data_IF_476746156078
#
_entry.id   IF_476746156078
#
_cell.length_a   1.000
_cell.length_b   1.000
_cell.length_c   1.000
_cell.angle_alpha   90.00
_cell.angle_beta   90.00
_cell.angle_gamma   90.00
#
_symmetry.space_group_name_H-M   'P 1'
#
loop_
_entity.id
_entity.type
_entity.pdbx_description
1 polymer ?
#
# COMPACT_ATOMS: atom_id res chain seq x y z
N UNK A 1 -6.46 23.67 10.99
CA UNK A 1 -5.06 23.18 10.60
C UNK A 1 -4.53 21.83 10.17
N UNK A 2 -4.78 21.22 9.40
CA UNK A 2 -4.46 19.20 9.58
C UNK A 2 -3.31 18.88 10.59
N UNK A 3 -3.12 17.92 11.16
CA UNK A 3 -2.01 17.21 11.98
C UNK A 3 -2.25 15.81 11.81
N UNK A 4 -0.96 15.39 11.95
CA UNK A 4 -0.59 13.73 12.37
C UNK A 4 -0.70 13.31 13.62
N UNK A 5 -1.59 12.24 13.73
CA UNK A 5 -2.08 11.86 15.53
C UNK A 5 -0.94 10.07 15.33
N UNK A 6 -0.27 10.02 16.11
CA UNK A 6 0.71 8.95 16.42
C UNK A 6 0.24 8.69 17.74
N UNK A 7 -0.43 7.53 17.99
CA UNK A 7 -0.81 6.82 19.02
C UNK A 7 0.23 5.49 19.76
N UNK A 8 0.55 5.51 20.66
CA UNK A 8 1.65 4.84 20.63
C UNK A 8 2.00 4.09 22.30
N UNK A 9 2.16 2.74 22.68
CA UNK A 9 2.14 2.54 24.06
C UNK A 9 4.06 3.23 24.59
N UNK A 10 4.03 3.54 25.73
CA UNK A 10 5.66 3.72 25.99
C UNK A 10 5.48 3.69 28.02
N UNK A 11 6.02 2.41 28.34
CA UNK A 11 5.69 2.79 30.17
C UNK A 11 4.65 1.81 30.46
N UNK A 12 3.80 1.29 29.80
CA UNK A 12 2.41 0.75 29.85
C UNK A 12 1.62 1.75 29.84
N UNK A 13 1.32 2.87 29.35
CA UNK A 13 0.63 4.11 29.52
C UNK A 13 0.70 4.18 27.68
N UNK A 14 -0.79 4.60 26.95
CA UNK A 14 -1.19 4.57 25.81
C UNK A 14 -0.97 6.74 25.98
N UNK A 15 0.02 6.99 24.73
CA UNK A 15 0.24 8.25 24.83
C UNK A 15 -0.17 8.92 23.24
N UNK A 16 -0.42 9.66 23.00
CA UNK A 16 -1.00 10.59 21.83
C UNK A 16 0.30 11.65 21.12
N UNK A 17 0.80 11.45 20.28
CA UNK A 17 1.64 12.76 19.92
C UNK A 17 0.74 13.37 18.39
N UNK A 18 0.85 14.60 18.74
CA UNK A 18 0.29 15.42 17.45
C UNK A 18 1.77 16.35 16.77
N UNK A 19 1.71 15.90 15.40
CA UNK A 19 3.15 17.02 14.79
C UNK A 19 2.26 17.42 13.38
N UNK A 20 2.86 18.76 12.86
CA UNK A 20 2.31 19.41 11.57
C UNK A 20 3.37 18.71 10.69
N UNK A 21 2.87 18.66 9.46
CA UNK A 21 3.69 18.00 8.60
C UNK A 21 5.16 18.91 8.01
N UNK A 22 4.99 20.30 8.75
CA UNK A 22 6.23 20.79 8.10
C UNK A 22 7.33 21.57 10.10
N UNK A 23 6.63 21.22 10.86
CA UNK A 23 7.24 21.34 12.37
C UNK A 23 7.79 19.71 13.03
N UNK A 24 8.60 20.01 13.96
CA UNK A 24 8.72 18.94 14.95
C UNK A 24 7.73 19.39 15.92
N UNK A 25 7.54 17.62 16.41
CA UNK A 25 6.57 17.42 17.09
C UNK A 25 6.08 18.44 18.55
N UNK A 26 4.94 18.62 18.10
CA UNK A 26 4.60 20.19 19.13
C UNK A 26 3.56 19.29 20.41
N UNK A 27 3.16 18.11 21.39
CA UNK A 27 3.13 17.85 22.26
C UNK A 27 3.05 16.28 21.95
N UNK A 28 3.38 15.84 23.07
CA UNK A 28 3.04 14.32 23.81
C UNK A 28 2.46 14.29 25.10
N UNK A 29 1.17 14.29 24.87
CA UNK A 29 -0.07 13.67 26.17
C UNK A 29 -0.43 12.33 25.98
N UNK A 30 -0.97 11.78 27.13
CA UNK A 30 -1.64 10.95 27.83
C UNK A 30 -3.17 10.93 26.30
N UNK A 31 -3.12 10.02 26.27
CA UNK A 31 -4.91 9.75 25.18
C UNK A 31 -5.47 10.03 25.31
N UNK A 32 -6.23 11.94 24.90
CA UNK A 32 -7.34 11.98 25.05
C UNK A 32 -8.37 12.41 23.88
N UNK A 33 -9.29 11.00 23.16
CA UNK A 33 -10.26 11.67 22.35
C UNK A 33 -11.37 12.98 22.63
N UNK A 34 -11.18 14.08 23.64
CA UNK A 34 -11.91 14.70 23.46
C UNK A 34 -10.85 15.91 22.75
N UNK A 35 -9.91 15.84 22.59
CA UNK A 35 -8.97 16.83 21.82
C UNK A 35 -8.78 16.97 20.36
N UNK A 36 -9.43 15.52 19.83
CA UNK A 36 -9.68 14.65 18.38
C UNK A 36 -11.25 16.36 17.77
N UNK A 37 -11.74 16.78 18.66
CA UNK A 37 -13.00 18.08 18.51
C UNK A 37 -12.13 19.40 18.17
N UNK A 38 -10.95 19.38 18.17
CA UNK A 38 -10.20 20.80 18.49
C UNK A 38 -9.31 20.83 17.14
N UNK A 39 -8.85 19.47 16.24
CA UNK A 39 -8.10 19.50 15.68
C UNK A 39 -8.46 18.72 14.34
N UNK A 40 -7.77 18.99 13.06
CA UNK A 40 -8.10 18.08 11.98
C UNK A 40 -6.95 16.78 11.53
N UNK A 41 -7.89 15.59 11.60
CA UNK A 41 -6.70 14.60 11.40
C UNK A 41 -6.67 14.32 10.00
N UNK A 42 -5.04 14.66 9.70
CA UNK A 42 -4.86 14.01 8.23
C UNK A 42 -4.30 12.69 8.16
N UNK A 43 -3.00 12.17 9.22
CA UNK A 43 -2.94 10.99 9.64
C UNK A 43 -3.11 10.28 10.60
N UNK A 44 -3.11 8.80 10.54
CA UNK A 44 -3.57 8.54 12.21
C UNK A 44 -1.93 7.01 11.70
N UNK A 45 -1.33 7.14 13.14
CA UNK A 45 -0.09 6.13 13.12
C UNK A 45 -0.85 5.64 14.79
N UNK A 46 -0.65 3.75 14.30
CA UNK A 46 -0.55 2.91 15.83
C UNK A 46 0.55 2.70 16.03
N UNK A 47 1.32 3.21 16.87
CA UNK A 47 2.41 2.36 16.89
C UNK A 47 2.96 1.45 18.27
N UNK A 48 3.22 0.23 18.85
CA UNK A 48 4.02 -0.35 19.46
C UNK A 48 2.59 -1.19 20.43
N UNK A 49 1.31 -1.15 19.64
CA UNK A 49 -0.15 -1.21 20.38
C UNK A 49 -0.09 -2.66 20.53
N UNK A 50 0.00 -3.34 22.13
CA UNK A 50 -0.81 -4.60 22.09
C UNK A 50 -2.12 -4.71 22.54
N UNK A 51 -2.94 -5.56 21.79
CA UNK A 51 -4.18 -5.86 23.14
C UNK A 51 -4.05 -6.63 23.94
N UNK A 52 -2.94 -7.46 24.18
CA UNK A 52 -2.90 -8.24 25.62
C UNK A 52 -2.28 -7.28 26.75
N UNK A 53 -1.99 -5.85 26.45
CA UNK A 53 -1.33 -4.87 27.30
C UNK A 53 -3.01 -4.71 27.76
N UNK A 54 -3.32 -4.12 29.44
CA UNK A 54 -4.58 -3.84 29.83
C UNK A 54 -4.78 -2.25 29.33
N UNK A 55 -3.79 -1.30 29.12
CA UNK A 55 -3.15 -0.13 29.00
C UNK A 55 -3.75 0.46 27.50
N UNK A 56 -3.46 -0.77 26.79
CA UNK A 56 -3.52 -0.52 25.17
C UNK A 56 -5.04 -1.17 24.63
N UNK A 57 -5.16 -2.31 25.76
CA UNK A 57 -6.51 -3.80 25.06
C UNK A 57 -7.36 -2.77 24.23
N UNK A 58 -8.21 -1.55 24.69
CA UNK A 58 -9.13 -0.40 24.03
C UNK A 58 -9.06 0.77 22.87
N UNK A 59 -7.34 0.62 22.86
CA UNK A 59 -6.64 2.06 21.50
C UNK A 59 -7.80 1.70 20.78
N UNK A 60 -8.11 0.63 19.49
CA UNK A 60 -8.71 0.74 18.69
C UNK A 60 -9.76 1.04 18.70
N UNK A 61 -10.78 1.00 19.69
CA UNK A 61 -12.37 1.26 19.95
C UNK A 61 -12.18 2.79 20.18
N UNK A 62 -10.74 2.97 21.08
CA UNK A 62 -10.93 4.40 21.81
C UNK A 62 -10.46 5.47 20.84
N UNK A 63 -9.61 5.28 19.41
CA UNK A 63 -9.61 5.93 18.68
C UNK A 63 -10.96 5.43 17.00
N UNK A 64 -11.61 4.66 17.30
CA UNK A 64 -12.83 4.68 16.52
C UNK A 64 -14.26 5.71 16.93
N UNK A 65 -13.86 5.87 18.52
CA UNK A 65 -15.15 6.20 19.02
C UNK A 65 -14.40 8.12 19.28
N UNK A 66 -13.23 8.68 19.33
CA UNK A 66 -12.90 9.72 18.58
C UNK A 66 -12.71 10.34 17.42
N UNK A 67 -12.70 9.46 16.67
CA UNK A 67 -13.01 9.69 15.15
C UNK A 67 -14.62 10.14 14.15
N UNK A 68 -15.65 9.37 15.26
CA UNK A 68 -16.82 9.19 14.95
C UNK A 68 -17.29 10.66 15.99
N UNK A 69 -16.85 10.68 16.83
CA UNK A 69 -17.37 11.98 17.94
C UNK A 69 -16.49 13.63 17.22
N UNK A 70 -15.46 13.53 16.73
CA UNK A 70 -15.13 14.25 16.21
C UNK A 70 -15.79 14.53 14.68
N UNK A 71 -16.38 13.86 13.95
CA UNK A 71 -16.62 13.24 12.31
C UNK A 71 -15.50 13.42 11.48
N UNK A 72 -14.52 13.31 11.99
CA UNK A 72 -13.06 13.33 11.18
C UNK A 72 -13.04 11.81 10.07
N UNK A 73 -13.78 11.83 8.85
CA UNK A 73 -14.16 10.89 7.77
C UNK A 73 -12.87 11.19 6.41
N UNK A 74 -12.35 12.05 6.23
CA UNK A 74 -11.29 12.40 5.67
C UNK A 74 -9.89 12.63 6.19
N UNK A 75 -9.56 10.94 7.19
CA UNK A 75 -8.04 10.76 6.83
C UNK A 75 -7.62 10.30 5.61
N UNK A 76 -6.24 10.71 5.31
CA UNK A 76 -5.64 10.52 4.28
C UNK A 76 -4.32 9.66 4.20
N UNK A 77 -4.00 9.05 5.60
CA UNK A 77 -2.98 8.46 5.86
C UNK A 77 -3.41 7.40 7.34
N UNK A 78 -3.21 6.07 7.08
CA UNK A 78 -2.96 4.75 7.99
C UNK A 78 -1.59 4.26 8.13
N UNK A 79 -1.63 4.49 9.73
CA UNK A 79 -0.07 3.28 9.13
C UNK A 79 0.11 2.81 10.90
N UNK A 80 0.06 1.51 10.85
CA UNK A 80 0.30 0.80 12.12
C UNK A 80 1.68 -0.10 11.73
N UNK A 81 2.57 0.15 13.14
CA UNK A 81 3.93 -0.52 13.07
C UNK A 81 4.00 -1.16 14.62
N UNK A 82 4.28 -2.53 14.29
CA UNK A 82 4.30 -3.62 15.60
C UNK A 82 2.99 -3.34 16.37
N UNK A 83 2.24 -3.86 15.52
CA UNK A 83 0.50 -3.46 16.15
C UNK A 83 0.41 -4.95 16.52
N UNK A 84 0.00 -5.47 17.50
CA UNK A 84 -1.07 -6.65 17.78
C UNK A 84 -1.94 -6.78 18.58
N UNK A 85 -3.07 -6.94 17.45
CA UNK A 85 -4.44 -6.96 18.13
C UNK A 85 -5.17 -8.51 17.90
N UNK A 86 -5.92 -8.52 19.08
CA UNK A 86 -6.30 -10.09 19.35
C UNK A 86 -8.37 -10.10 18.78
N UNK A 87 -8.29 -11.33 18.67
CA UNK A 87 -9.74 -11.80 17.95
C UNK A 87 -10.96 -10.90 18.47
N UNK A 88 -11.42 -10.44 19.90
CA UNK A 88 -12.06 -9.74 20.37
C UNK A 88 -12.14 -8.21 19.92
N UNK A 89 -11.01 -7.80 19.32
CA UNK A 89 -11.31 -6.44 18.81
C UNK A 89 -11.25 -6.35 17.18
N UNK A 90 -11.74 -7.47 16.90
CA UNK A 90 -11.94 -7.62 15.10
C UNK A 90 -12.99 -6.59 14.39
N UNK A 91 -13.83 -6.66 15.13
CA UNK A 91 -15.09 -5.85 15.21
C UNK A 91 -14.54 -4.31 15.18
N UNK A 92 -14.15 -3.94 15.69
CA UNK A 92 -13.38 -2.10 15.67
C UNK A 92 -12.56 -2.10 15.51
N UNK A 93 -11.32 -2.92 14.61
CA UNK A 93 -10.39 -2.86 13.70
C UNK A 93 -11.27 -2.79 12.13
N UNK A 94 -12.20 -3.72 12.11
CA UNK A 94 -12.28 -3.61 10.68
C UNK A 94 -13.90 -2.43 10.45
N UNK A 95 -14.34 -1.97 11.60
CA UNK A 95 -14.85 0.00 11.65
C UNK A 95 -13.73 0.37 11.65
N UNK A 96 -12.81 0.67 12.14
CA UNK A 96 -11.96 1.79 11.76
C UNK A 96 -10.98 1.57 10.08
N UNK A 97 -11.03 0.08 9.85
CA UNK A 97 -11.00 0.11 7.92
C UNK A 97 -12.11 0.80 7.30
N UNK A 98 -13.20 0.44 7.72
CA UNK A 98 -14.19 1.21 7.24
C UNK A 98 -14.42 2.80 7.32
N UNK A 99 -13.85 3.63 8.37
CA UNK A 99 -13.91 5.24 8.41
C UNK A 99 -13.00 5.81 8.05
N UNK A 100 -11.69 4.80 7.60
CA UNK A 100 -10.78 5.27 7.25
C UNK A 100 -10.20 5.17 5.94
N UNK A 101 -10.30 4.04 5.35
CA UNK A 101 -9.65 3.28 4.14
C UNK A 101 -10.82 4.20 2.75
N UNK A 102 -11.64 4.86 2.51
CA UNK A 102 -12.46 5.35 1.69
C UNK A 102 -11.38 6.56 1.31
N UNK A 103 -11.26 7.08 2.23
CA UNK A 103 -10.26 8.50 1.76
C UNK A 103 -8.76 8.53 2.37
N UNK A 104 -8.69 7.32 2.56
CA UNK A 104 -6.77 7.43 2.41
C UNK A 104 -6.06 7.21 1.14
N UNK A 105 -5.23 7.79 0.58
CA UNK A 105 -3.65 7.76 0.41
C UNK A 105 -2.92 6.76 0.38
N UNK A 106 -2.44 6.88 1.65
CA UNK A 106 -0.97 6.51 2.26
C UNK A 106 -1.96 5.21 3.54
N UNK A 107 -1.45 3.69 2.94
CA UNK A 107 -1.72 2.55 4.20
C UNK A 107 -0.52 2.33 4.23
N UNK A 108 0.21 1.85 5.50
CA UNK A 108 1.16 1.73 5.89
C UNK A 108 1.25 0.05 7.40
N UNK A 109 1.48 -0.61 6.97
CA UNK A 109 0.83 -1.95 7.71
C UNK A 109 2.03 -2.51 8.08
N UNK A 110 2.96 -2.59 9.16
CA UNK A 110 4.33 -3.43 9.23
C UNK A 110 4.54 -4.00 10.44
N UNK A 111 4.99 -5.29 10.38
CA UNK A 111 4.92 -5.91 11.44
C UNK A 111 3.85 -6.01 12.43
N UNK A 112 2.50 -5.92 11.88
CA UNK A 112 1.27 -6.30 13.25
C UNK A 112 0.70 -7.89 12.44
N UNK A 113 0.06 -8.00 13.87
CA UNK A 113 -0.79 -9.21 14.15
C UNK A 113 -2.33 -8.63 14.53
N UNK A 114 -2.51 -9.01 13.30
CA UNK A 114 -3.97 -8.62 12.90
C UNK A 114 -5.69 -9.56 13.14
N UNK A 115 -6.52 -9.57 13.41
CA UNK A 115 -7.38 -10.35 13.57
C UNK A 115 -8.52 -10.23 12.30
N UNK A 116 -8.44 -9.42 11.73
CA UNK A 116 -9.12 -8.69 10.42
C UNK A 116 -8.20 -8.01 9.18
N UNK A 117 -8.37 -8.49 8.35
CA UNK A 117 -7.67 -7.93 6.94
C UNK A 117 -8.07 -6.62 6.73
N UNK A 118 -7.96 -6.03 5.49
CA UNK A 118 -8.77 -5.27 5.09
C UNK A 118 -9.27 -5.87 3.62
N UNK A 119 -10.93 -6.18 4.21
CA UNK A 119 -11.33 -6.53 2.92
C UNK A 119 -11.61 -6.01 1.54
N UNK A 120 -11.61 -7.11 0.45
CA UNK A 120 -11.61 -6.68 -1.01
C UNK A 120 -12.46 -5.45 -1.50
N UNK A 121 -13.95 -5.79 -0.76
CA UNK A 121 -14.68 -4.47 -1.04
C UNK A 121 -14.14 -2.99 -0.54
N UNK A 122 -13.41 -3.11 0.49
CA UNK A 122 -13.06 -1.84 0.98
C UNK A 122 -11.46 -1.53 0.16
N UNK A 123 -10.66 -2.19 -0.69
CA UNK A 123 -9.91 -1.83 -0.80
C UNK A 123 -10.45 -1.18 -2.05
N UNK A 124 -11.52 -1.96 -2.62
CA UNK A 124 -11.85 -1.53 -4.25
C UNK A 124 -12.40 0.02 -3.97
N UNK A 125 -12.88 0.41 -2.86
CA UNK A 125 -14.06 2.05 -2.94
C UNK A 125 -12.62 3.34 -2.38
N UNK A 126 -11.36 3.10 -1.97
CA UNK A 126 -10.74 4.01 -1.90
C UNK A 126 -10.41 4.88 -3.69
N UNK A 127 -10.49 6.43 -3.14
CA UNK A 127 -10.12 7.35 -4.30
C UNK A 127 -8.69 8.10 -3.94
N UNK A 128 -7.45 7.65 -4.65
CA UNK A 128 -6.54 8.23 -4.20
C UNK A 128 -5.15 7.67 -5.01
N UNK A 129 -4.24 8.53 -4.74
CA UNK A 129 -2.90 7.68 -5.44
C UNK A 129 -2.54 6.59 -4.23
N UNK A 130 -2.05 5.88 -4.10
CA UNK A 130 -1.90 5.21 -3.47
C UNK A 130 -0.45 4.53 -2.61
N UNK A 131 0.19 5.18 -1.59
CA UNK A 131 1.65 4.49 -1.12
C UNK A 131 1.18 3.17 -0.36
N UNK A 132 1.17 2.13 -0.54
CA UNK A 132 0.99 0.65 0.04
C UNK A 132 1.49 0.19 0.43
N UNK A 133 1.66 -0.15 1.41
CA UNK A 133 2.86 -0.96 2.61
C UNK A 133 2.17 -1.75 3.08
N UNK A 134 2.71 -3.59 3.04
CA UNK A 134 1.48 -4.35 3.83
C UNK A 134 2.69 -5.50 3.62
N UNK A 135 4.09 -5.54 5.02
CA UNK A 135 4.82 -6.25 5.21
C UNK A 135 5.43 -6.65 7.01
N UNK A 136 5.60 -8.12 7.08
CA UNK A 136 5.51 -8.64 7.88
C UNK A 136 4.88 -9.33 8.79
N UNK A 137 3.20 -9.09 7.94
CA UNK A 137 1.96 -8.60 9.12
C UNK A 137 1.44 -10.23 8.74
N UNK A 138 1.41 -10.81 9.96
CA UNK A 138 0.39 -12.04 10.11
C UNK A 138 -1.47 -11.23 10.49
N UNK A 139 -1.69 -12.24 9.64
CA UNK A 139 -3.79 -11.95 9.35
C UNK A 139 -4.00 -12.90 9.50
N UNK A 140 -5.06 -13.14 10.31
CA UNK A 140 -6.08 -14.71 10.71
C UNK A 140 -6.76 -14.85 9.81
N UNK A 141 -6.80 -13.91 8.71
CA UNK A 141 -8.18 -13.79 7.67
C UNK A 141 -7.66 -14.68 6.64
N UNK A 142 -8.15 -15.75 5.82
CA UNK A 142 -8.31 -16.42 4.76
C UNK A 142 -8.36 -15.08 3.34
N UNK A 143 -8.43 -14.21 3.37
CA UNK A 143 -8.30 -13.07 2.39
C UNK A 143 -6.42 -12.75 2.15
N UNK A 144 -6.40 -13.09 1.22
CA UNK A 144 -5.23 -12.47 0.67
C UNK A 144 -5.11 -10.74 0.05
N UNK A 145 -5.22 -10.26 1.17
CA UNK A 145 -5.28 -8.84 1.36
C UNK A 145 -4.28 -7.82 -0.27
N UNK A 146 -3.24 -8.54 0.09
CA UNK A 146 -2.10 -7.92 -1.10
C UNK A 146 -2.61 -8.25 -2.63
N UNK A 147 -2.81 -9.82 -2.78
CA UNK A 147 -3.78 -9.78 -4.12
C UNK A 147 -5.02 -9.24 -4.54
N UNK A 148 -5.43 -8.92 -3.54
CA UNK A 148 -7.18 -8.24 -3.72
C UNK A 148 -6.50 -6.63 -4.45
N UNK A 149 -5.57 -6.15 -3.31
CA UNK A 149 -5.00 -4.82 -3.73
C UNK A 149 -4.07 -4.50 -5.17
N UNK A 150 -3.33 -5.36 -5.54
CA UNK A 150 -2.91 -5.57 -6.44
C UNK A 150 -4.08 -5.88 -7.91
N UNK A 151 -4.98 -6.92 -7.62
CA UNK A 151 -6.07 -7.10 -8.51
C UNK A 151 -6.70 -5.63 -8.67
N UNK A 152 -6.98 -4.91 -7.49
CA UNK A 152 -7.55 -3.65 -7.49
C UNK A 152 -6.95 -2.80 -8.55
N UNK A 153 -5.91 -2.84 -8.42
CA UNK A 153 -4.65 -1.81 -9.73
C UNK A 153 -4.71 -2.14 -10.71
N UNK A 154 -4.78 -3.42 -11.15
CA UNK A 154 -5.11 -3.81 -12.38
C UNK A 154 -6.55 -3.75 -13.07
N UNK A 155 -7.64 -3.55 -12.37
CA UNK A 155 -8.94 -3.04 -12.80
C UNK A 155 -9.00 -1.70 -12.77
N UNK A 156 -8.74 -0.73 -11.83
CA UNK A 156 -8.37 0.79 -11.96
C UNK A 156 -7.67 1.02 -13.46
N UNK A 157 -6.99 0.04 -13.91
CA UNK A 157 -5.89 0.14 -15.50
C UNK A 157 -7.14 0.15 -16.34
N UNK A 158 -7.32 -0.93 -16.48
CA UNK A 158 -8.56 -1.66 -17.37
C UNK A 158 -9.65 -0.74 -17.66
N UNK A 159 -9.99 0.29 -16.78
CA UNK A 159 -11.18 0.94 -16.66
C UNK A 159 -10.66 2.68 -16.85
N UNK A 160 -9.60 2.69 -17.27
CA UNK A 160 -8.54 3.89 -17.29
C UNK A 160 -9.31 5.14 -16.52
N UNK A 161 -9.31 4.74 -14.79
CA UNK A 161 -9.74 5.51 -13.85
C UNK A 161 -8.76 6.47 -13.93
N UNK A 162 -8.32 7.27 -14.43
CA UNK A 162 -7.18 8.80 -14.33
C UNK A 162 -6.01 8.27 -14.20
N UNK A 163 -5.02 8.99 -14.33
CA UNK A 163 -3.24 9.56 -14.06
C UNK A 163 -3.29 8.89 -12.64
N UNK A 164 -2.85 7.93 -12.06
CA UNK A 164 -3.06 7.12 -10.90
C UNK A 164 -1.15 6.84 -11.00
N UNK A 165 -0.71 7.53 -9.84
CA UNK A 165 0.66 6.83 -9.65
C UNK A 165 0.15 5.58 -8.35
N UNK A 166 1.03 4.72 -8.52
CA UNK A 166 0.90 3.58 -6.96
C UNK A 166 2.23 3.07 -6.53
N UNK A 167 2.55 3.22 -5.56
CA UNK A 167 3.66 2.50 -4.87
C UNK A 167 3.14 1.52 -4.07
N UNK A 168 3.79 0.22 -4.04
CA UNK A 168 3.37 -0.81 -3.31
C UNK A 168 4.46 -1.21 -2.54
N UNK A 169 4.84 -1.90 -1.49
CA UNK A 169 5.41 -2.63 -0.73
C UNK A 169 4.93 -3.87 -0.47
N UNK A 170 4.88 -5.04 -0.67
CA UNK A 170 3.92 -5.94 -0.30
C UNK A 170 4.73 -7.80 -0.10
N UNK A 171 4.44 -8.28 1.10
CA UNK A 171 4.29 -9.53 1.30
C UNK A 171 3.15 -10.40 0.59
N UNK A 172 4.08 -11.89 0.67
CA UNK A 172 2.93 -13.24 -0.49
C UNK A 172 2.05 -12.90 -1.01
N UNK A 173 2.02 -12.11 -1.61
CA UNK A 173 1.86 -11.64 -3.85
C UNK A 173 1.68 -12.78 -4.29
N UNK A 174 0.43 -13.45 -4.19
CA UNK A 174 0.81 -14.74 -5.67
C UNK A 174 1.15 -14.25 -7.22
N UNK A 175 1.82 -15.13 -8.09
CA UNK A 175 2.50 -15.03 -9.33
C UNK A 175 1.31 -14.40 -10.18
N UNK A 176 -0.01 -15.44 -9.98
CA UNK A 176 -1.45 -15.01 -10.92
C UNK A 176 -1.98 -13.43 -10.38
N UNK A 177 -1.91 -12.70 -9.63
CA UNK A 177 -2.21 -11.71 -9.15
C UNK A 177 -0.78 -10.77 -10.17
N UNK A 178 0.66 -11.05 -9.96
CA UNK A 178 1.24 -10.22 -10.83
C UNK A 178 0.91 -10.21 -12.03
N UNK A 179 0.86 -11.02 -12.82
CA UNK A 179 0.87 -11.36 -14.08
C UNK A 179 -0.89 -10.82 -14.60
N UNK A 180 -1.52 -10.92 -13.74
CA UNK A 180 -2.90 -10.16 -14.26
C UNK A 180 -2.87 -8.63 -14.00
N UNK A 181 -1.77 -8.10 -13.20
CA UNK A 181 -1.69 -6.60 -13.22
C UNK A 181 -0.59 -6.18 -14.42
N UNK A 182 0.48 -7.33 -14.70
CA UNK A 182 1.51 -6.60 -16.06
C UNK A 182 0.30 -7.07 -17.32
N UNK A 183 -0.48 -7.81 -17.19
CA UNK A 183 -1.12 -7.44 -18.55
C UNK A 183 -2.71 -6.53 -18.72
N UNK A 184 -3.06 -6.02 -17.44
CA UNK A 184 -3.85 -5.19 -17.51
C UNK A 184 -2.74 -3.85 -18.18
N UNK A 185 -1.97 -3.50 -17.53
CA UNK A 185 -0.62 -2.52 -17.26
C UNK A 185 -0.25 -2.44 -19.31
N UNK A 186 0.30 -3.94 -19.52
CA UNK A 186 0.45 -3.69 -20.95
C UNK A 186 -0.27 -3.68 -22.33
N UNK A 187 -1.81 -3.76 -21.95
CA UNK A 187 -3.19 -3.53 -22.61
C UNK A 187 -3.64 -2.17 -22.20
N UNK A 188 -3.14 -1.12 -21.61
CA UNK A 188 -3.49 0.00 -21.27
C UNK A 188 -3.19 0.77 -22.47
N UNK A 189 -3.98 1.88 -23.06
CA UNK A 189 -3.76 3.08 -23.38
C UNK A 189 -3.30 4.43 -23.00
N UNK A 190 -3.64 4.33 -21.57
CA UNK A 190 -2.78 5.41 -20.67
C UNK A 190 -2.67 4.70 -19.58
N UNK A 191 -1.05 4.06 -19.78
CA UNK A 191 -1.04 3.23 -18.60
C UNK A 191 -0.48 3.69 -17.51
N UNK A 192 -0.26 3.95 -16.28
CA UNK A 192 0.24 4.80 -15.11
C UNK A 192 1.56 4.19 -14.83
N UNK A 193 2.19 5.67 -14.21
CA UNK A 193 3.54 4.95 -13.25
C UNK A 193 3.57 4.54 -12.38
N UNK A 194 4.00 3.22 -11.85
CA UNK A 194 3.91 2.36 -10.27
C UNK A 194 5.26 1.95 -10.19
N UNK A 195 5.66 1.50 -8.75
CA UNK A 195 6.67 1.30 -8.57
C UNK A 195 6.26 -0.11 -7.14
N UNK A 196 6.50 -1.40 -8.10
CA UNK A 196 6.01 -2.25 -6.81
C UNK A 196 7.21 -3.63 -6.55
N UNK A 197 7.35 -3.02 -5.32
CA UNK A 197 8.37 -4.12 -4.61
C UNK A 197 7.79 -5.54 -4.02
N UNK A 198 8.03 -6.91 -4.37
CA UNK A 198 7.27 -7.77 -3.51
C UNK A 198 8.49 -8.34 -2.85
N UNK A 199 8.61 -9.01 -1.63
CA UNK A 199 9.12 -9.88 -0.40
C UNK A 199 8.77 -11.16 -0.24
N UNK A 200 9.34 -12.07 0.05
CA UNK A 200 9.65 -13.33 -0.17
C UNK A 200 9.54 -14.07 -1.11
N UNK A 201 10.25 -13.56 -2.25
CA UNK A 201 10.09 -13.70 -3.58
C UNK A 201 11.08 -15.15 -3.96
N UNK A 202 11.05 -16.29 -3.03
CA UNK A 202 11.99 -17.21 -3.41
C UNK A 202 12.22 -18.08 -5.08
N UNK A 203 13.25 -18.62 -4.47
CA UNK A 203 13.43 -19.12 -5.98
C UNK A 203 12.42 -20.00 -6.37
N UNK A 204 11.56 -20.85 -6.09
CA UNK A 204 10.05 -21.12 -6.03
C UNK A 204 9.21 -20.31 -7.25
N UNK A 205 9.09 -19.55 -5.91
CA UNK A 205 8.21 -17.98 -6.28
C UNK A 205 8.57 -17.71 -7.86
N UNK A 206 9.69 -17.21 -8.49
CA UNK A 206 10.65 -16.80 -9.56
C UNK A 206 9.96 -18.42 -10.54
N UNK A 207 10.41 -19.21 -10.74
CA UNK A 207 10.20 -20.53 -11.15
C UNK A 207 8.64 -20.59 -11.55
N UNK A 208 7.94 -20.20 -10.68
CA UNK A 208 6.55 -20.37 -11.17
C UNK A 208 6.12 -19.23 -11.60
N UNK A 209 6.85 -17.81 -11.76
CA UNK A 209 6.44 -16.76 -12.15
C UNK A 209 7.06 -17.09 -13.50
N UNK A 210 8.51 -17.22 -14.06
CA UNK A 210 8.60 -17.49 -15.09
C UNK A 210 7.35 -18.55 -16.05
N UNK A 211 7.47 -19.45 -15.64
CA UNK A 211 6.13 -20.76 -15.87
C UNK A 211 4.95 -19.94 -16.76
N UNK A 212 4.34 -19.27 -15.55
CA UNK A 212 2.96 -18.66 -16.05
C UNK A 212 3.36 -17.55 -16.81
N UNK A 213 4.16 -16.84 -16.93
CA UNK A 213 4.72 -15.59 -18.22
C UNK A 213 4.79 -16.48 -19.61
N UNK A 214 5.25 -17.59 -19.63
CA UNK A 214 5.43 -18.36 -20.78
C UNK A 214 4.04 -19.21 -21.04
N UNK A 215 3.09 -19.43 -20.10
CA UNK A 215 1.56 -19.42 -20.49
C UNK A 215 1.10 -18.68 -20.88
N UNK A 216 1.30 -17.56 -20.39
CA UNK A 216 0.33 -16.94 -20.91
C UNK A 216 1.00 -15.93 -22.01
N UNK A 217 1.62 -16.32 -23.16
CA UNK A 217 2.85 -15.64 -23.90
C UNK A 217 3.08 -14.44 -23.43
N UNK A 218 3.85 -14.33 -22.28
CA UNK A 218 4.28 -12.34 -22.33
C UNK A 218 5.67 -12.96 -22.65
N UNK A 219 6.11 -12.41 -23.93
CA UNK A 219 7.27 -12.19 -24.44
C UNK A 219 8.39 -11.74 -23.52
N UNK A 220 8.99 -11.97 -22.59
CA UNK A 220 9.76 -11.99 -21.02
C UNK A 220 11.38 -11.73 -21.72
N UNK A 221 11.34 -11.20 -23.08
CA UNK A 221 13.28 -10.44 -23.33
C UNK A 221 13.62 -9.78 -22.07
N UNK A 222 15.05 -10.50 -21.74
CA UNK A 222 15.57 -10.19 -20.66
C UNK A 222 14.81 -9.47 -19.32
N UNK A 223 13.52 -10.13 -18.78
CA UNK A 223 12.67 -9.32 -18.02
C UNK A 223 12.33 -8.19 -18.34
N UNK A 224 11.88 -7.59 -19.74
CA UNK A 224 10.77 -6.41 -20.06
C UNK A 224 9.75 -7.32 -20.68
N UNK A 225 8.36 -6.84 -20.77
CA UNK A 225 7.47 -7.31 -20.39
C UNK A 225 6.42 -5.46 -21.65
N UNK A 226 6.84 -5.42 -22.69
CA UNK A 226 6.42 -4.58 -23.76
C UNK A 226 4.99 -4.09 -23.45
N UNK A 227 4.55 -2.90 -23.56
CA UNK A 227 2.86 -2.66 -24.32
C UNK A 227 2.55 -2.65 -25.63
N UNK A 228 0.92 -3.52 -25.48
CA UNK A 228 0.92 -3.85 -26.57
C UNK A 228 0.18 -2.49 -27.54
N UNK A 229 -0.10 -1.73 -26.56
CA UNK A 229 -0.49 -0.32 -27.08
C UNK A 229 0.58 0.80 -27.56
N UNK A 230 1.39 1.15 -26.35
CA UNK A 230 2.55 2.17 -26.64
C UNK A 230 3.78 1.30 -26.61
N UNK A 231 4.40 1.56 -28.26
CA UNK A 231 5.83 0.06 -28.23
C UNK A 231 6.82 1.17 -27.88
N UNK A 232 6.82 2.21 -27.35
CA UNK A 232 8.09 3.00 -26.50
C UNK A 232 7.99 3.00 -24.89
N UNK A 233 6.96 1.95 -24.33
CA UNK A 233 6.73 1.81 -22.91
C UNK A 233 6.77 0.15 -22.95
N UNK A 234 7.24 -0.37 -21.91
CA UNK A 234 7.46 -1.78 -21.29
C UNK A 234 7.83 -1.91 -19.72
N UNK A 235 7.01 -2.97 -18.89
CA UNK A 235 7.26 -3.35 -17.41
C UNK A 235 9.27 -3.69 -17.70
N UNK A 236 9.66 -3.33 -16.71
CA UNK A 236 10.99 -4.02 -16.34
C UNK A 236 10.57 -4.48 -14.88
N UNK A 237 11.25 -6.06 -14.80
CA UNK A 237 11.29 -6.45 -13.77
C UNK A 237 12.66 -7.08 -13.23
N UNK A 238 13.07 -7.15 -12.02
CA UNK A 238 14.24 -7.26 -11.42
C UNK A 238 14.46 -8.32 -10.49
N UNK A 239 14.90 -9.75 -10.52
CA UNK A 239 14.51 -10.21 -8.95
C UNK A 239 16.18 -10.22 -8.40
N UNK A 240 15.87 -9.88 -7.18
CA UNK A 240 17.26 -9.41 -6.01
C UNK A 240 17.60 -11.34 -4.95
N UNK A 241 17.77 -12.03 -5.72
CA UNK A 241 18.03 -13.45 -5.34
C UNK A 241 18.41 -13.20 -3.55
N UNK A 242 19.25 -12.92 -3.59
CA UNK A 242 19.88 -12.78 -1.90
C UNK A 242 18.83 -12.35 -0.64
N UNK A 243 18.20 -11.26 -1.74
CA UNK A 243 17.23 -10.57 -1.00
C UNK A 243 15.71 -10.85 -0.62
N UNK A 244 15.36 -12.72 -1.46
CA UNK A 244 14.06 -12.63 -1.98
C UNK A 244 13.01 -11.02 -2.77
N UNK A 245 13.67 -10.39 -3.22
CA UNK A 245 12.79 -9.46 -3.64
C UNK A 245 12.62 -9.41 -5.11
N UNK A 246 11.32 -9.27 -5.27
CA UNK A 246 11.26 -9.31 -6.79
C UNK A 246 10.31 -7.63 -6.78
N UNK A 247 11.30 -6.95 -7.75
CA UNK A 247 10.88 -5.75 -7.91
C UNK A 247 10.17 -4.82 -9.55
N UNK A 248 9.27 -4.43 -9.54
CA UNK A 248 8.61 -3.93 -11.07
C UNK A 248 8.20 -2.66 -10.55
N UNK A 249 9.29 -1.86 -12.36
CA UNK A 249 8.48 -0.71 -12.53
C UNK A 249 8.29 -0.34 -13.93
N UNK A 250 7.59 0.53 -14.56
CA UNK A 250 7.32 1.24 -15.95
C UNK A 250 8.38 1.57 -16.34
N UNK A 251 8.92 1.46 -17.66
CA UNK A 251 9.68 2.66 -18.36
C UNK A 251 9.04 3.28 -19.62
N UNK A 252 9.50 4.30 -20.27
CA UNK A 252 8.62 5.43 -21.00
C UNK A 252 10.16 5.70 -22.01
N UNK A 253 10.00 4.73 -22.77
CA UNK A 253 11.10 5.18 -24.20
C UNK A 253 10.80 6.16 -24.51
N UNK A 254 11.83 7.18 -24.89
CA UNK A 254 11.55 9.04 -25.65
C UNK A 254 12.25 8.76 -27.02
N UNK A 255 11.41 7.84 -28.33
CA UNK A 255 12.09 8.14 -29.58
C UNK A 255 12.78 9.06 -30.37
N UNK A 256 14.40 9.30 -30.35
CA UNK A 256 15.12 10.39 -30.80
C UNK A 256 14.32 11.59 -31.85
N UNK A 257 13.88 12.85 -31.30
CA UNK A 257 13.17 13.42 -32.11
C UNK A 257 13.24 13.85 -33.43
N UNK A 258 14.20 13.76 -34.05
CA UNK A 258 15.32 13.35 -35.01
C UNK A 258 15.95 12.52 -35.84
N UNK A 259 15.82 11.14 -35.84
CA UNK A 259 16.38 10.61 -36.84
C UNK A 259 16.20 8.91 -36.79
N UNK A 260 16.27 8.50 -37.83
CA UNK A 260 15.95 7.22 -38.63
C UNK A 260 16.99 5.94 -37.60
N UNK A 261 17.28 6.33 -36.74
CA UNK A 261 18.44 6.21 -35.33
C UNK A 261 17.23 5.10 -34.67
N UNK A 262 17.28 3.24 -34.47
CA UNK A 262 16.94 2.88 -33.81
C UNK A 262 17.63 2.78 -32.16
N UNK A 263 18.22 3.79 -31.75
CA UNK A 263 18.88 4.21 -30.67
C UNK A 263 18.00 5.26 -29.62
N UNK A 264 18.03 4.99 -28.43
CA UNK A 264 17.07 5.83 -28.13
C UNK A 264 17.92 6.50 -26.81
N UNK A 265 17.88 7.72 -26.74
CA UNK A 265 18.54 8.78 -26.39
C UNK A 265 18.69 9.18 -24.56
N UNK A 266 17.77 8.68 -24.33
CA UNK A 266 17.25 9.06 -23.11
C UNK A 266 16.04 8.45 -22.28
N UNK A 267 16.26 7.80 -21.35
CA UNK A 267 15.54 6.84 -19.89
C UNK A 267 14.97 7.85 -19.03
N UNK A 268 14.11 8.04 -19.11
CA UNK A 268 13.19 8.92 -17.83
C UNK A 268 13.30 7.73 -16.72
N UNK A 269 14.43 8.33 -15.63
CA UNK A 269 14.28 7.25 -14.22
C UNK A 269 13.96 8.79 -13.87
N UNK A 270 12.37 8.61 -13.19
CA UNK A 270 11.37 9.43 -12.53
C UNK A 270 11.75 9.62 -11.10
N UNK A 271 13.35 9.96 -10.35
CA UNK A 271 13.15 10.02 -9.07
C UNK A 271 12.62 10.60 -8.67
N UNK A 272 11.42 10.44 -7.61
CA UNK A 272 10.69 11.10 -6.84
C UNK A 272 10.80 10.78 -5.23
#
# INVERSE_FOLDING_TARGET
MAVNVEVFDHDGLTYTSYSRPELERESITIFDPNRWNAIIVEKITLKNITTASFCTQNVVQSVCKALRKSRQFYVRGLAMESVSISDIYASHLSELFQLLLPSCEKILIIKCTLPVTIPPTLAFSSTGSMHYRWLQSCCLSPFKTNDAILRRFAKDIRESNGKRFFHGEMDGVTVSSVCEFIEAWSKSAAPPYFNITLYGCCYHWRTAFEKECQRSNFAGDCNEFESTIIKTAHIKVVFIQDAELFRMWPIFDIPARQTESTICYARFYRDW
#
